data_IF_675151458872
#
_entry.id   IF_675151458872
#
_cell.length_a   1.000
_cell.length_b   1.000
_cell.length_c   1.000
_cell.angle_alpha   90.00
_cell.angle_beta   90.00
_cell.angle_gamma   90.00
#
_symmetry.space_group_name_H-M   'P 1'
#
loop_
_entity.id
_entity.type
_entity.pdbx_description
1 polymer ?
#
# COMPACT_ATOMS: atom_id res chain seq x y z
N UNK A 1 65.39 -25.12 -10.92
CA UNK A 1 65.87 -23.97 -11.79
C UNK A 1 65.36 -22.69 -12.37
N UNK A 2 65.33 -21.47 -11.16
CA UNK A 2 66.18 -20.54 -11.82
C UNK A 2 65.40 -19.74 -12.89
N UNK A 3 64.92 -18.72 -13.18
CA UNK A 3 65.36 -17.22 -12.49
C UNK A 3 64.90 -16.15 -12.68
N UNK A 4 64.66 -15.69 -12.13
CA UNK A 4 64.96 -13.79 -11.70
C UNK A 4 64.20 -12.99 -13.07
N UNK A 5 63.32 -11.81 -12.67
CA UNK A 5 63.46 -10.43 -11.88
C UNK A 5 63.96 -9.99 -13.58
N UNK A 6 62.88 -8.34 -13.23
CA UNK A 6 63.93 -7.31 -13.67
C UNK A 6 62.60 -6.13 -13.50
N UNK A 7 62.73 -5.42 -12.87
CA UNK A 7 62.12 -4.20 -12.28
C UNK A 7 62.75 -3.07 -13.45
N UNK A 8 61.70 -2.12 -14.25
CA UNK A 8 62.07 -0.75 -14.36
C UNK A 8 61.03 -0.08 -14.60
N UNK A 9 60.53 0.96 -13.44
CA UNK A 9 61.00 2.26 -12.75
C UNK A 9 61.05 3.51 -14.04
N UNK A 10 59.64 4.39 -13.31
CA UNK A 10 59.72 5.98 -14.10
C UNK A 10 59.55 6.03 -15.52
N UNK A 11 58.27 6.96 -15.24
CA UNK A 11 58.46 8.71 -15.12
C UNK A 11 56.91 9.14 -14.76
N UNK A 12 57.67 10.55 -14.34
CA UNK A 12 56.78 11.75 -13.84
C UNK A 12 56.33 12.52 -14.82
N UNK A 13 55.41 12.85 -15.26
CA UNK A 13 54.98 14.33 -15.50
C UNK A 13 53.70 14.71 -15.17
N UNK A 14 53.79 15.82 -14.16
CA UNK A 14 52.75 16.82 -13.53
C UNK A 14 52.69 17.50 -15.22
N UNK A 15 51.28 17.88 -15.34
CA UNK A 15 50.55 19.22 -15.54
C UNK A 15 49.03 19.37 -15.02
N UNK A 16 49.00 20.66 -14.19
CA UNK A 16 48.04 21.52 -14.21
C UNK A 16 46.92 21.59 -13.95
N UNK A 17 46.46 21.89 -13.19
CA UNK A 17 45.02 22.11 -12.29
C UNK A 17 43.79 22.77 -13.79
N UNK A 18 42.86 22.49 -14.11
CA UNK A 18 41.71 23.58 -13.96
C UNK A 18 40.60 22.85 -13.15
N UNK A 19 40.15 23.40 -11.81
CA UNK A 19 39.05 23.59 -10.93
C UNK A 19 38.22 24.23 -11.77
N UNK A 20 37.13 23.05 -12.46
CA UNK A 20 35.70 23.90 -12.92
C UNK A 20 34.58 23.31 -11.72
N UNK A 21 34.41 24.29 -10.39
CA UNK A 21 33.58 24.51 -9.21
C UNK A 21 32.34 24.53 -10.29
N UNK A 22 31.80 22.86 -10.00
CA UNK A 22 29.84 22.59 -10.13
C UNK A 22 29.58 23.13 -9.38
N UNK A 23 28.55 23.70 -9.50
CA UNK A 23 27.68 24.82 -8.71
C UNK A 23 26.63 23.35 -8.78
N UNK A 24 26.41 23.12 -7.37
CA UNK A 24 25.29 22.48 -7.07
C UNK A 24 24.15 22.94 -7.61
N UNK A 25 23.35 23.41 -8.31
CA UNK A 25 21.93 23.71 -8.31
C UNK A 25 21.63 22.85 -7.67
N UNK A 26 20.90 23.32 -6.39
CA UNK A 26 19.92 23.40 -5.69
C UNK A 26 18.90 23.08 -5.67
N UNK A 27 17.99 22.21 -6.38
CA UNK A 27 16.48 21.86 -6.80
C UNK A 27 16.04 21.28 -6.11
N UNK A 28 14.94 22.57 -5.30
CA UNK A 28 14.41 22.33 -4.54
C UNK A 28 13.16 21.96 -5.22
N UNK A 29 12.30 20.61 -5.01
CA UNK A 29 11.24 19.76 -5.51
C UNK A 29 10.39 20.70 -4.91
N UNK A 30 9.40 20.77 -5.65
CA UNK A 30 8.06 21.81 -4.84
C UNK A 30 7.73 20.97 -3.69
N UNK A 31 7.40 21.18 -2.38
CA UNK A 31 6.08 20.15 -1.68
C UNK A 31 5.35 20.26 -1.79
N UNK A 32 4.68 19.15 -2.35
CA UNK A 32 3.46 18.94 -3.13
C UNK A 32 2.32 19.03 -1.58
N UNK A 33 2.04 19.93 -1.42
CA UNK A 33 0.71 20.50 -0.28
C UNK A 33 -0.53 19.38 -0.57
N UNK A 34 -0.40 18.34 -0.31
CA UNK A 34 -1.63 17.46 -0.32
C UNK A 34 -2.78 18.30 -0.07
N UNK A 35 -3.49 19.02 -0.82
CA UNK A 35 -4.92 19.61 -0.82
C UNK A 35 -6.11 18.57 -0.06
N UNK A 36 -6.21 18.55 1.09
CA UNK A 36 -6.90 17.41 1.43
C UNK A 36 -8.13 17.81 1.17
N UNK A 37 -8.46 17.48 0.11
CA UNK A 37 -9.98 17.36 -0.58
C UNK A 37 -10.89 17.24 0.47
N UNK A 38 -11.47 17.84 1.22
CA UNK A 38 -12.93 18.19 1.51
C UNK A 38 -13.98 17.38 0.52
N UNK A 39 -13.68 15.99 0.25
CA UNK A 39 -15.44 15.35 -0.03
C UNK A 39 -16.09 15.28 0.68
N UNK A 40 -16.94 16.29 0.69
CA UNK A 40 -18.17 16.38 1.22
C UNK A 40 -19.30 15.68 0.88
N UNK A 41 -18.79 14.18 0.67
CA UNK A 41 -19.91 12.76 0.53
C UNK A 41 -21.43 13.13 0.71
N UNK A 42 -22.02 13.33 -0.71
CA UNK A 42 -23.31 13.63 -0.56
C UNK A 42 -24.45 12.55 -0.10
N UNK A 43 -23.66 11.62 0.97
CA UNK A 43 -24.34 10.59 1.28
C UNK A 43 -24.82 10.82 2.59
N UNK A 44 -24.44 11.77 3.72
CA UNK A 44 -24.06 12.19 4.30
C UNK A 44 -25.95 12.13 5.47
N UNK A 45 -26.56 12.18 4.62
CA UNK A 45 -28.16 11.99 5.08
C UNK A 45 -28.51 10.56 5.58
N UNK A 46 -27.98 9.58 4.87
CA UNK A 46 -28.29 8.01 5.41
C UNK A 46 -27.20 7.17 6.58
N UNK A 47 -26.60 7.58 6.77
CA UNK A 47 -25.06 7.45 7.59
C UNK A 47 -25.88 6.59 9.01
N UNK A 48 -25.93 5.80 9.18
CA UNK A 48 -26.27 5.13 10.51
C UNK A 48 -25.19 4.84 11.26
N UNK A 49 -25.18 5.00 12.75
CA UNK A 49 -24.14 4.89 13.59
C UNK A 49 -24.22 3.19 14.17
N UNK A 50 -23.47 2.65 14.08
CA UNK A 50 -22.93 1.48 14.43
C UNK A 50 -23.30 1.08 15.61
N UNK A 51 -22.98 2.05 16.30
CA UNK A 51 -23.39 1.95 18.24
C UNK A 51 -25.14 1.90 18.38
N UNK A 52 -26.01 2.23 17.15
CA UNK A 52 -27.46 1.99 17.46
C UNK A 52 -27.55 0.73 17.28
N UNK A 53 -27.08 -0.47 16.86
CA UNK A 53 -27.48 -1.96 16.78
C UNK A 53 -25.75 -2.80 17.55
N UNK A 54 -25.30 -2.49 19.17
CA UNK A 54 -24.89 -3.16 19.50
C UNK A 54 -23.44 -3.14 18.50
N UNK A 55 -22.83 -2.37 17.42
CA UNK A 55 -22.06 -3.45 16.65
C UNK A 55 -20.43 -2.75 17.17
N UNK A 56 -19.27 -3.35 17.53
CA UNK A 56 -18.66 -2.98 17.89
C UNK A 56 -17.43 -3.52 16.54
N UNK A 57 -16.02 -2.77 16.86
CA UNK A 57 -15.21 -2.91 15.75
C UNK A 57 -14.58 -4.62 16.17
N UNK A 58 -14.75 -4.73 17.68
CA UNK A 58 -14.62 -6.57 18.01
C UNK A 58 -15.36 -7.90 17.45
N UNK A 59 -16.65 -7.10 16.43
CA UNK A 59 -17.29 -8.05 16.25
C UNK A 59 -16.84 -8.46 14.14
N UNK A 60 -16.02 -7.53 13.87
CA UNK A 60 -15.28 -7.75 12.84
C UNK A 60 -14.04 -8.15 12.83
N UNK A 61 -13.91 -9.19 11.80
CA UNK A 61 -12.40 -9.77 11.41
C UNK A 61 -10.92 -9.27 11.35
N UNK A 62 -10.16 -9.13 12.26
CA UNK A 62 -9.36 -8.55 12.34
C UNK A 62 -8.13 -8.45 11.35
N UNK A 63 -8.36 -9.53 10.41
CA UNK A 63 -7.57 -9.51 9.28
C UNK A 63 -8.55 -8.55 8.17
N UNK A 64 -9.84 -8.54 8.06
CA UNK A 64 -10.71 -7.35 7.44
C UNK A 64 -10.75 -6.30 7.56
N UNK A 65 -10.01 -6.28 9.04
CA UNK A 65 -10.31 -4.77 9.25
C UNK A 65 -8.66 -4.30 9.21
N UNK A 66 -7.47 -5.08 9.02
CA UNK A 66 -6.41 -5.15 8.44
C UNK A 66 -6.00 -4.90 7.00
N UNK A 67 -7.08 -5.05 6.18
CA UNK A 67 -7.03 -4.69 4.62
C UNK A 67 -7.83 -3.23 4.30
N UNK A 68 -8.35 -3.27 5.35
CA UNK A 68 -9.22 -1.70 4.82
C UNK A 68 -8.40 -0.93 5.41
N UNK A 69 -7.48 -0.96 7.05
CA UNK A 69 -7.12 -0.05 7.21
C UNK A 69 -5.32 0.35 6.12
N UNK A 70 -4.89 -0.77 5.91
CA UNK A 70 -3.57 -0.84 4.64
C UNK A 70 -4.12 0.11 3.29
N UNK A 71 -5.06 -0.23 3.13
CA UNK A 71 -5.45 0.37 1.67
C UNK A 71 -6.32 1.44 1.88
N UNK A 72 -6.83 1.88 3.18
CA UNK A 72 -6.79 3.64 3.66
C UNK A 72 -5.52 4.22 3.98
N UNK A 73 -4.25 3.69 4.42
CA UNK A 73 -3.37 3.99 4.31
C UNK A 73 -2.31 4.47 3.16
N UNK A 74 -2.57 3.59 2.39
CA UNK A 74 -2.37 4.15 0.79
C UNK A 74 -3.17 4.97 -0.25
N UNK A 75 -4.03 5.31 1.00
CA UNK A 75 -4.99 6.76 0.17
C UNK A 75 -6.23 6.30 -0.67
N UNK A 76 -6.53 4.99 -0.62
CA UNK A 76 -7.39 4.19 -0.96
C UNK A 76 -8.94 4.32 -0.25
N UNK A 77 -10.01 4.11 -0.85
CA UNK A 77 -11.20 4.22 -0.08
C UNK A 77 -11.26 2.46 0.27
N UNK A 78 -11.83 2.33 1.88
CA UNK A 78 -12.03 0.66 1.70
C UNK A 78 -13.28 0.35 2.60
N UNK A 79 -13.65 -0.59 2.33
CA UNK A 79 -15.38 -0.80 3.67
C UNK A 79 -15.54 -1.98 3.48
N UNK A 80 -16.03 -2.52 4.42
CA UNK A 80 -16.41 -3.82 4.60
C UNK A 80 -17.65 -3.76 4.41
N UNK A 81 -18.26 -4.94 3.26
CA UNK A 81 -19.78 -4.51 3.16
C UNK A 81 -19.82 -5.99 2.77
N UNK A 82 -21.24 -6.92 2.17
CA UNK A 82 -21.94 -7.27 2.35
C UNK A 82 -22.21 -8.26 3.12
N UNK A 83 -22.66 -9.64 2.82
CA UNK A 83 -23.27 -10.66 3.75
C UNK A 83 -23.16 -10.25 5.50
N UNK A 84 -21.55 -9.82 5.79
CA UNK A 84 -21.12 -9.99 7.35
C UNK A 84 -21.81 -8.49 7.83
N UNK A 85 -22.70 -7.79 7.19
CA UNK A 85 -22.99 -6.34 7.52
C UNK A 85 -24.61 -6.98 8.19
N UNK A 86 -24.83 -7.30 7.37
CA UNK A 86 -26.50 -7.95 7.64
C UNK A 86 -26.63 -9.21 8.70
N UNK A 87 -25.81 -9.77 8.84
CA UNK A 87 -25.70 -10.63 9.77
C UNK A 87 -25.31 -9.87 11.06
N UNK A 88 -24.23 -8.95 11.32
CA UNK A 88 -24.37 -8.25 12.46
C UNK A 88 -25.29 -7.65 12.98
N UNK A 89 -26.04 -7.02 11.99
CA UNK A 89 -27.35 -6.46 11.89
C UNK A 89 -28.61 -7.29 12.64
N UNK A 90 -28.46 -8.49 12.27
CA UNK A 90 -29.47 -9.49 12.76
C UNK A 90 -28.97 -10.16 14.09
N UNK A 91 -27.62 -9.56 14.28
CA UNK A 91 -26.99 -10.40 16.05
C UNK A 91 -26.47 -11.48 15.74
N UNK A 92 -26.17 -11.61 14.30
CA UNK A 92 -25.46 -13.17 14.30
C UNK A 92 -23.98 -13.11 14.19
N UNK A 93 -23.39 -14.01 14.61
CA UNK A 93 -21.64 -13.70 14.09
C UNK A 93 -21.48 -14.03 12.65
N UNK A 94 -20.65 -13.00 11.46
CA UNK A 94 -20.39 -14.03 10.50
C UNK A 94 -19.28 -14.77 10.42
N UNK A 95 -19.41 -15.44 9.35
CA UNK A 95 -18.29 -15.94 8.70
C UNK A 95 -17.25 -15.85 7.31
N UNK A 96 -17.32 -14.58 6.80
CA UNK A 96 -16.94 -14.20 5.35
C UNK A 96 -17.19 -13.12 5.79
N UNK A 97 -16.31 -12.16 5.43
CA UNK A 97 -15.83 -10.54 5.34
C UNK A 97 -15.23 -10.28 3.65
N UNK A 98 -16.13 -9.86 3.27
CA UNK A 98 -15.76 -8.61 2.11
C UNK A 98 -15.43 -7.41 2.10
N UNK A 99 -14.23 -7.17 1.23
CA UNK A 99 -14.02 -5.29 1.66
C UNK A 99 -14.16 -4.67 -0.17
N UNK A 100 -14.98 -3.59 0.08
CA UNK A 100 -15.08 -3.07 -1.16
C UNK A 100 -14.01 -1.81 -1.55
N UNK A 101 -13.33 -1.21 -2.70
CA UNK A 101 -12.63 -0.25 -2.67
C UNK A 101 -12.57 0.25 -4.05
N UNK A 102 -12.29 1.35 -4.33
CA UNK A 102 -11.70 1.96 -5.29
C UNK A 102 -10.25 1.73 -5.73
N UNK A 103 -9.17 0.94 -5.39
CA UNK A 103 -8.17 0.20 -5.64
C UNK A 103 -8.66 -0.56 -6.81
N UNK A 104 -7.47 -0.48 -7.71
CA UNK A 104 -7.49 -1.53 -9.01
C UNK A 104 -7.07 -2.89 -8.50
N UNK A 105 -7.25 -4.06 -8.96
CA UNK A 105 -6.84 -5.40 -8.74
C UNK A 105 -5.06 -5.41 -8.44
N UNK A 106 -4.13 -4.67 -9.28
CA UNK A 106 -2.78 -4.60 -9.80
C UNK A 106 -2.40 -4.22 -8.45
N UNK A 107 -3.36 -2.90 -7.78
CA UNK A 107 -2.66 -1.97 -7.01
C UNK A 107 -2.91 -2.57 -5.56
N UNK A 108 -3.99 -3.17 -5.76
CA UNK A 108 -4.27 -4.07 -4.50
C UNK A 108 -3.35 -5.30 -4.49
N UNK A 109 -2.89 -5.80 -5.82
CA UNK A 109 -1.80 -6.82 -5.52
C UNK A 109 -0.17 -6.43 -5.01
N UNK A 110 -0.11 -5.13 -5.55
CA UNK A 110 1.34 -4.42 -5.22
C UNK A 110 1.01 -4.03 -3.59
N UNK A 111 0.42 -3.93 -2.89
CA UNK A 111 0.27 -3.97 -1.83
C UNK A 111 0.47 -4.59 -0.39
N UNK A 112 -0.48 -5.92 -0.93
CA UNK A 112 -0.17 -7.00 -0.63
C UNK A 112 0.42 -7.96 -0.87
N UNK A 113 1.23 -7.60 -2.01
CA UNK A 113 2.25 -8.56 -2.76
C UNK A 113 2.10 -10.62 -2.43
N UNK A 114 2.90 -11.40 -1.80
CA UNK A 114 2.43 -12.39 -1.65
C UNK A 114 1.13 -12.99 -1.47
N UNK A 115 0.61 -11.75 -0.42
CA UNK A 115 -0.37 -12.86 0.37
C UNK A 115 -2.19 -12.26 -1.15
N UNK A 116 -1.83 -11.71 -1.75
CA UNK A 116 -2.73 -11.17 -2.73
C UNK A 116 -2.60 -12.18 -3.84
N UNK A 117 -4.07 -13.11 -4.37
CA UNK A 117 -4.44 -13.43 -5.65
C UNK A 117 -5.30 -13.24 -6.23
N UNK A 118 -5.08 -12.87 -7.44
CA UNK A 118 -6.05 -12.47 -7.97
C UNK A 118 -6.67 -13.59 -8.61
N UNK A 119 -8.06 -13.42 -8.83
CA UNK A 119 -9.00 -14.24 -9.47
C UNK A 119 -9.92 -14.13 -10.10
N UNK A 120 -10.10 -14.68 -11.52
CA UNK A 120 -11.20 -14.22 -12.23
C UNK A 120 -10.59 -13.76 -13.48
N UNK A 121 -11.45 -14.35 -15.01
CA UNK A 121 -10.67 -13.48 -15.68
C UNK A 121 -11.64 -12.31 -16.20
N UNK A 122 -12.72 -12.35 -16.05
CA UNK A 122 -13.82 -11.40 -16.39
C UNK A 122 -14.09 -10.22 -15.23
N UNK A 123 -14.17 -10.78 -13.78
CA UNK A 123 -14.45 -9.81 -12.72
C UNK A 123 -13.24 -10.13 -11.86
N UNK A 124 -12.10 -9.66 -11.99
CA UNK A 124 -11.11 -9.64 -11.40
C UNK A 124 -11.42 -9.45 -9.95
N UNK A 125 -11.42 -10.39 -8.81
CA UNK A 125 -11.14 -10.21 -7.29
C UNK A 125 -9.83 -10.71 -6.64
N UNK A 126 -9.50 -9.88 -5.99
CA UNK A 126 -8.27 -9.68 -5.03
C UNK A 126 -8.73 -10.63 -4.02
N UNK A 127 -8.01 -11.81 -3.71
CA UNK A 127 -8.29 -12.66 -2.65
C UNK A 127 -6.45 -12.38 -1.84
N UNK A 128 -7.09 -11.90 0.00
CA UNK A 128 -5.96 -11.51 0.74
C UNK A 128 -6.10 -12.64 1.66
N UNK A 129 -4.97 -13.32 1.64
CA UNK A 129 -4.74 -14.71 2.54
C UNK A 129 -3.90 -14.42 3.72
N UNK A 130 -4.66 -15.09 4.69
CA UNK A 130 -4.18 -14.58 6.06
C UNK A 130 -4.53 -15.99 6.67
N UNK A 131 -3.59 -16.98 6.26
CA UNK A 131 -2.91 -18.09 6.42
C UNK A 131 -4.33 -19.17 5.75
N UNK A 132 -5.14 -19.53 6.77
CA UNK A 132 -6.57 -20.09 6.05
C UNK A 132 -7.85 -19.08 5.63
N UNK A 133 -7.51 -17.62 6.32
CA UNK A 133 -8.87 -17.19 5.76
C UNK A 133 -8.40 -16.06 5.01
N UNK A 134 -9.61 -16.06 3.90
CA UNK A 134 -9.38 -15.42 2.82
C UNK A 134 -10.26 -13.73 3.43
N UNK A 135 -9.67 -12.82 2.49
CA UNK A 135 -10.43 -11.66 2.41
C UNK A 135 -10.67 -10.94 1.15
#
# INVERSE_FOLDING_TARGET
MFGKKTKKSKEVAKTSAHSKRVERSNSQMPKARAKKSEQTHRYDKNVIKAAQFDISPRDFSRNALTVVEKLQRQGFEAYIVGGCIRDLLLGKKPKDFDVATNARPEQIQNIFQRQCRLVGHRFRLAHIMFGRDII
#
